data_IF_953386830391
#
_entry.id   IF_953386830391
#
_cell.length_a   1.000
_cell.length_b   1.000
_cell.length_c   1.000
_cell.angle_alpha   90.00
_cell.angle_beta   90.00
_cell.angle_gamma   90.00
#
_symmetry.space_group_name_H-M   'P 1'
#
loop_
_entity.id
_entity.type
_entity.pdbx_description
1 polymer ?
#
# COMPACT_ATOMS: atom_id res chain seq x y z
N UNK A 1 8.71 -7.94 -14.58
CA UNK A 1 7.59 -7.04 -14.36
C UNK A 1 7.84 -6.21 -13.64
N UNK A 2 7.13 -4.71 -14.56
CA UNK A 2 6.97 -3.60 -14.23
C UNK A 2 6.46 -3.10 -12.79
N UNK A 3 7.49 -3.01 -12.34
CA UNK A 3 7.02 -2.60 -10.55
C UNK A 3 6.32 -1.44 -10.30
N UNK A 4 6.78 -0.33 -11.59
CA UNK A 4 5.99 1.20 -11.50
C UNK A 4 4.31 1.13 -11.93
N UNK A 5 4.14 -0.09 -12.63
CA UNK A 5 2.49 0.07 -12.96
C UNK A 5 1.61 -0.91 -11.49
N UNK A 6 2.36 -1.16 -10.74
CA UNK A 6 1.32 -1.55 -9.20
C UNK A 6 0.34 -0.29 -8.80
N UNK A 7 -0.29 -0.24 -8.24
CA UNK A 7 -1.62 0.29 -8.01
C UNK A 7 -1.01 1.12 -7.21
N UNK A 8 0.12 0.23 -5.50
CA UNK A 8 0.64 1.24 -4.80
C UNK A 8 1.43 1.74 -5.56
N UNK A 9 2.59 1.71 -6.40
CA UNK A 9 3.63 2.63 -6.67
C UNK A 9 3.20 3.74 -7.45
N UNK A 10 1.96 3.76 -8.59
CA UNK A 10 1.28 4.91 -8.80
C UNK A 10 0.65 6.07 -7.74
N UNK A 11 -0.01 5.08 -6.53
CA UNK A 11 0.01 6.45 -5.65
C UNK A 11 0.80 6.81 -4.90
N UNK A 12 2.03 6.33 -4.75
CA UNK A 12 2.95 6.58 -4.45
C UNK A 12 3.20 8.26 -4.87
N UNK A 13 3.81 7.81 -6.27
CA UNK A 13 3.88 8.59 -6.95
C UNK A 13 3.31 10.04 -7.14
N UNK A 14 1.58 10.12 -7.06
CA UNK A 14 0.91 11.00 -7.19
C UNK A 14 0.85 11.58 -5.64
N UNK A 15 1.24 11.23 -4.73
CA UNK A 15 1.42 11.61 -3.72
C UNK A 15 2.54 12.91 -3.51
N UNK A 16 3.59 12.28 -4.41
CA UNK A 16 4.84 12.83 -4.55
C UNK A 16 4.54 14.04 -5.51
N UNK A 17 4.13 13.70 -6.38
CA UNK A 17 4.01 15.17 -7.05
C UNK A 17 2.89 15.93 -6.60
N UNK A 18 2.04 15.81 -6.37
CA UNK A 18 1.10 16.48 -5.20
C UNK A 18 2.12 17.36 -4.12
N UNK A 19 2.64 16.87 -3.31
CA UNK A 19 3.36 17.66 -2.27
C UNK A 19 4.75 18.35 -3.20
N UNK A 20 5.18 18.07 -4.15
CA UNK A 20 6.03 18.82 -4.80
C UNK A 20 5.55 20.05 -5.29
N UNK A 21 4.24 20.00 -5.27
CA UNK A 21 3.58 21.68 -6.07
C UNK A 21 2.84 21.97 -4.64
N UNK A 22 3.10 21.71 -3.81
CA UNK A 22 1.91 21.75 -2.08
C UNK A 22 0.53 22.22 -2.45
N UNK A 23 0.48 20.93 -3.64
CA UNK A 23 -1.58 20.76 -4.02
C UNK A 23 -2.01 19.67 -3.12
N UNK A 24 -3.45 20.01 -2.64
CA UNK A 24 -4.44 19.03 -2.10
C UNK A 24 -4.22 17.76 -3.30
N UNK A 25 -4.11 16.43 -2.82
CA UNK A 25 -4.10 15.27 -3.89
C UNK A 25 -5.69 15.15 -3.94
N UNK A 26 -5.95 15.93 -5.00
CA UNK A 26 -7.00 14.86 -5.93
C UNK A 26 -7.04 13.54 -6.42
N UNK A 27 -8.26 12.59 -5.98
CA UNK A 27 -8.24 11.38 -6.94
C UNK A 27 -9.19 10.90 -7.52
N UNK A 28 -9.71 10.83 -8.78
CA UNK A 28 -10.84 10.58 -9.71
C UNK A 28 -11.72 9.59 -9.02
N UNK A 29 -12.76 9.69 -9.72
CA UNK A 29 -13.68 8.06 -9.61
C UNK A 29 -13.27 6.88 -9.60
N UNK A 30 -12.43 6.61 -11.01
CA UNK A 30 -11.91 6.08 -11.82
C UNK A 30 -10.48 5.06 -10.64
N UNK A 31 -9.68 6.32 -9.84
CA UNK A 31 -8.72 6.31 -9.33
C UNK A 31 -9.16 5.13 -7.88
N UNK A 32 -10.14 6.35 -7.43
CA UNK A 32 -10.87 5.39 -6.25
C UNK A 32 -11.34 4.33 -6.27
N UNK A 33 -11.67 3.58 -7.34
CA UNK A 33 -12.35 2.46 -7.47
C UNK A 33 -11.42 1.53 -7.65
N UNK A 34 -9.84 1.88 -8.11
CA UNK A 34 -8.96 1.06 -8.28
C UNK A 34 -8.51 0.83 -7.51
N UNK A 35 -8.32 1.78 -6.25
CA UNK A 35 -7.45 1.34 -5.19
C UNK A 35 -8.53 0.82 -4.25
N UNK A 36 -9.70 1.06 -4.44
CA UNK A 36 -10.32 -0.06 -3.81
C UNK A 36 -10.33 -1.64 -3.85
N UNK A 37 -10.33 -1.40 -5.09
CA UNK A 37 -10.46 -3.06 -5.51
C UNK A 37 -9.40 -3.75 -5.24
N UNK A 38 -7.98 -3.25 -5.44
CA UNK A 38 -6.86 -3.38 -5.43
C UNK A 38 -6.02 -3.49 -4.19
N UNK A 39 -6.35 -2.48 -3.34
CA UNK A 39 -5.15 -2.55 -2.14
C UNK A 39 -6.51 -1.91 -0.74
N UNK A 40 -7.50 -1.62 -1.13
CA UNK A 40 -8.68 -1.07 -0.19
C UNK A 40 -8.94 -2.28 0.99
N UNK A 41 -8.64 -3.18 0.94
CA UNK A 41 -8.99 -4.07 2.50
C UNK A 41 -7.63 -4.16 2.33
N UNK A 42 -6.18 -3.74 2.43
CA UNK A 42 -5.13 -4.55 2.59
C UNK A 42 -4.48 -3.08 3.68
N UNK A 43 -3.98 -3.61 4.43
CA UNK A 43 -3.27 -3.06 5.36
C UNK A 43 -1.25 -3.26 4.59
N UNK A 44 -1.00 -2.29 3.94
CA UNK A 44 0.74 -2.22 3.93
C UNK A 44 1.34 -1.90 5.12
N UNK A 45 2.63 -3.07 5.59
CA UNK A 45 3.82 -2.42 6.09
C UNK A 45 4.80 -1.81 5.10
N UNK A 46 5.35 -0.53 5.55
CA UNK A 46 6.45 -0.25 4.81
C UNK A 46 7.65 -1.41 5.50
N UNK A 47 8.59 -2.01 4.58
CA UNK A 47 10.08 -2.32 5.36
C UNK A 47 10.95 -1.55 3.53
N UNK A 48 12.34 -1.54 4.38
CA UNK A 48 13.04 -0.86 3.66
C UNK A 48 13.86 -1.74 3.50
N UNK A 49 13.98 -2.79 4.04
CA UNK A 49 15.26 -3.58 3.71
C UNK A 49 14.64 -5.44 3.76
N UNK A 50 15.76 -6.21 3.37
CA UNK A 50 15.21 -7.21 3.64
C UNK A 50 15.37 -7.84 5.29
N UNK A 51 16.30 -7.31 5.51
CA UNK A 51 16.62 -7.71 6.60
C UNK A 51 15.47 -7.43 7.88
N UNK A 52 14.50 -6.93 7.59
CA UNK A 52 13.07 -6.37 8.44
C UNK A 52 11.94 -7.76 7.60
N UNK A 53 11.97 -8.04 6.87
CA UNK A 53 11.49 -8.69 5.76
C UNK A 53 11.57 -10.27 6.80
N UNK A 54 12.34 -10.45 6.62
CA UNK A 54 13.44 -11.86 7.49
C UNK A 54 13.07 -11.71 8.83
N UNK A 55 13.10 -10.66 9.62
CA UNK A 55 12.41 -10.36 11.06
C UNK A 55 11.28 -10.76 11.15
N UNK A 56 10.22 -10.07 10.20
CA UNK A 56 8.82 -10.37 10.35
C UNK A 56 8.25 -11.92 10.01
N UNK A 57 8.93 -12.69 9.30
CA UNK A 57 9.09 -13.87 9.33
C UNK A 57 8.94 -15.16 10.58
N UNK A 58 10.64 -14.24 10.94
CA UNK A 58 10.95 -14.97 12.31
C UNK A 58 9.79 -14.62 13.62
N UNK A 59 9.34 -13.16 13.65
CA UNK A 59 8.07 -13.04 14.31
C UNK A 59 6.63 -14.09 14.06
N UNK A 60 6.77 -14.04 13.03
CA UNK A 60 5.57 -15.20 12.74
C UNK A 60 4.39 -13.77 12.31
N UNK A 61 4.93 -13.38 11.83
CA UNK A 61 3.66 -12.00 11.40
C UNK A 61 3.67 -11.90 10.01
N UNK A 62 4.19 -12.22 9.43
CA UNK A 62 4.65 -12.19 7.88
C UNK A 62 3.52 -13.30 7.33
N UNK A 63 2.94 -12.70 6.39
CA UNK A 63 1.10 -13.16 5.80
C UNK A 63 0.53 -13.89 6.69
N UNK A 64 0.49 -13.09 8.37
CA UNK A 64 -0.49 -13.40 9.12
C UNK A 64 -1.61 -12.11 8.81
N UNK A 65 -2.90 -12.22 9.15
CA UNK A 65 -3.72 -11.23 9.58
C UNK A 65 -3.33 -10.29 10.18
N UNK A 66 -3.30 -8.96 10.39
CA UNK A 66 -2.93 -7.78 11.23
C UNK A 66 -4.55 -7.39 11.84
N UNK A 67 -5.42 -7.91 11.87
CA UNK A 67 -6.27 -7.94 12.72
C UNK A 67 -7.02 -9.62 12.61
N UNK A 68 -7.36 -9.93 13.44
CA UNK A 68 -8.46 -11.07 13.72
C UNK A 68 -9.61 -10.81 12.84
N UNK A 69 -10.52 -11.58 11.55
CA UNK A 69 -11.19 -11.83 10.96
C UNK A 69 -12.41 -10.93 11.74
N UNK A 70 -13.48 -9.93 11.20
CA UNK A 70 -14.30 -9.38 12.04
C UNK A 70 -15.31 -10.60 12.30
N UNK A 71 -15.72 -11.23 13.26
CA UNK A 71 -16.60 -11.60 12.91
C UNK A 71 -17.95 -10.91 13.11
N UNK A 72 -18.46 -11.21 11.29
CA UNK A 72 -19.88 -10.66 10.85
C UNK A 72 -20.95 -11.43 11.69
#
# INVERSE_FOLDING_TARGET
>A
MNNSELPINKLISKINEAASRNEPLDLTIEDVQILSKGIGDSFFIPVLTNEQVVELSKQGKLGNPIRPNKAE
#
